data_IF_099534733281
#
_entry.id   IF_099534733281
#
_cell.length_a   1.000
_cell.length_b   1.000
_cell.length_c   1.000
_cell.angle_alpha   90.00
_cell.angle_beta   90.00
_cell.angle_gamma   90.00
#
_symmetry.space_group_name_H-M   'P 1'
#
loop_
_entity.id
_entity.type
_entity.pdbx_description
1 polymer ?
#
# COMPACT_ATOMS: atom_id res chain seq x y z
N UNK A 1 12.45 -1.97 -8.52
CA UNK A 1 12.94 -1.67 -7.24
C UNK A 1 13.01 -0.06 -7.57
N UNK A 2 13.11 1.02 -6.73
CA UNK A 2 12.90 2.23 -6.93
C UNK A 2 14.60 2.56 -6.47
N UNK A 3 15.29 1.96 -5.94
CA UNK A 3 16.60 1.66 -5.95
C UNK A 3 17.28 1.93 -7.27
N UNK A 4 16.94 1.59 -8.70
CA UNK A 4 17.69 1.74 -10.31
C UNK A 4 16.64 3.36 -10.62
N UNK A 5 15.76 4.13 -10.04
CA UNK A 5 15.41 5.06 -10.61
C UNK A 5 15.87 6.04 -10.02
N UNK A 6 16.78 7.15 -10.98
CA UNK A 6 17.55 8.36 -9.85
C UNK A 6 16.20 9.73 -10.41
N UNK A 7 16.07 10.01 -8.73
CA UNK A 7 15.51 10.95 -7.91
C UNK A 7 16.17 12.20 -8.82
N UNK A 8 16.98 12.55 -8.37
CA UNK A 8 17.63 13.84 -8.33
C UNK A 8 18.90 14.02 -9.43
N UNK A 9 18.48 15.37 -9.98
CA UNK A 9 19.86 16.04 -10.85
C UNK A 9 19.26 14.95 -12.39
N UNK A 10 19.92 14.56 -12.29
CA UNK A 10 19.75 13.73 -14.19
C UNK A 10 18.91 12.44 -14.02
N UNK A 11 17.92 12.34 -14.37
CA UNK A 11 16.56 11.54 -14.06
C UNK A 11 17.07 10.52 -15.07
N UNK A 12 17.28 9.08 -14.45
CA UNK A 12 17.32 8.22 -15.43
C UNK A 12 16.85 6.85 -14.67
N UNK A 13 16.65 5.73 -15.26
CA UNK A 13 16.47 4.41 -15.00
C UNK A 13 17.08 3.03 -15.28
N UNK A 14 17.89 2.83 -14.12
CA UNK A 14 19.42 2.33 -14.53
C UNK A 14 18.95 0.97 -15.66
N UNK A 15 17.61 -0.18 -15.05
CA UNK A 15 17.21 -0.88 -15.69
C UNK A 15 16.92 -0.25 -17.55
N UNK A 16 16.51 0.23 -17.78
CA UNK A 16 16.17 1.06 -18.95
C UNK A 16 17.53 1.16 -19.92
N UNK A 17 18.58 2.11 -18.97
CA UNK A 17 19.71 2.13 -19.79
C UNK A 17 20.53 1.23 -19.92
N UNK A 18 20.43 0.21 -19.15
CA UNK A 18 21.62 -1.13 -19.06
C UNK A 18 20.53 -1.82 -20.39
N UNK A 19 19.12 -1.98 -20.29
CA UNK A 19 18.93 -3.06 -21.66
C UNK A 19 19.22 -2.16 -22.68
N UNK A 20 19.22 -0.62 -23.11
CA UNK A 20 19.52 0.03 -24.07
C UNK A 20 21.00 -0.32 -24.22
N UNK A 21 22.12 -0.17 -23.65
CA UNK A 21 23.28 -0.17 -23.50
C UNK A 21 23.97 -1.71 -23.90
N UNK A 22 22.94 -2.84 -23.11
CA UNK A 22 23.00 -4.50 -24.03
C UNK A 22 22.74 -4.60 -25.76
N UNK A 23 21.45 -3.63 -26.24
CA UNK A 23 21.25 -3.44 -27.02
C UNK A 23 22.01 -2.87 -28.10
N UNK A 24 23.52 -2.12 -27.94
CA UNK A 24 24.12 -1.01 -28.44
C UNK A 24 24.98 -2.22 -28.90
N UNK A 25 25.32 -2.82 -27.72
CA UNK A 25 26.93 -4.15 -27.55
C UNK A 25 26.31 -5.08 -27.76
N UNK A 26 25.11 -5.42 -28.70
CA UNK A 26 24.96 -6.70 -28.99
C UNK A 26 24.85 -8.00 -27.81
N UNK A 27 24.81 -7.29 -26.38
CA UNK A 27 25.24 -8.54 -25.83
C UNK A 27 23.62 -8.68 -24.77
N UNK A 28 23.60 -9.78 -24.26
CA UNK A 28 22.22 -10.70 -23.87
C UNK A 28 22.51 -9.63 -22.21
N UNK A 29 20.75 -9.15 -21.99
CA UNK A 29 20.68 -8.17 -20.55
C UNK A 29 19.68 -9.37 -19.63
N UNK A 30 20.03 -9.80 -18.72
CA UNK A 30 19.19 -10.85 -17.59
C UNK A 30 18.67 -9.64 -16.45
N UNK A 31 17.12 -9.87 -16.75
CA UNK A 31 16.84 -8.96 -15.36
C UNK A 31 16.00 -10.36 -14.58
N UNK A 32 16.47 -10.72 -13.15
CA UNK A 32 15.99 -11.24 -12.33
C UNK A 32 15.42 -10.43 -11.28
N UNK A 33 14.15 -11.57 -11.10
CA UNK A 33 13.29 -10.56 -10.08
C UNK A 33 12.58 -11.65 -9.87
N UNK A 34 11.96 -11.86 -8.26
CA UNK A 34 10.83 -12.99 -8.41
C UNK A 34 9.52 -11.81 -7.84
N UNK A 35 9.67 -10.68 -8.07
CA UNK A 35 8.43 -9.64 -8.15
C UNK A 35 8.94 -8.83 -9.50
N UNK A 36 8.37 -9.25 -10.56
CA UNK A 36 9.01 -8.40 -12.04
C UNK A 36 7.86 -6.72 -11.78
N UNK A 37 8.47 -5.91 -12.76
CA UNK A 37 7.97 -4.72 -12.64
C UNK A 37 6.69 -5.05 -14.12
N UNK A 38 5.55 -4.20 -13.37
CA UNK A 38 4.44 -4.71 -14.50
C UNK A 38 4.99 -4.03 -16.34
N UNK A 39 6.37 -3.14 -15.77
CA UNK A 39 6.46 -1.96 -17.05
C UNK A 39 7.19 -3.60 -18.46
N UNK A 40 8.26 -4.65 -17.07
CA UNK A 40 8.90 -5.31 -17.94
C UNK A 40 8.04 -6.69 -18.38
N UNK A 41 7.11 -6.80 -17.17
CA UNK A 41 6.33 -7.78 -18.06
C UNK A 41 5.17 -7.95 -19.16
N UNK A 42 4.95 -6.34 -19.18
CA UNK A 42 4.34 -6.07 -20.76
C UNK A 42 5.40 -6.10 -21.82
N UNK A 43 6.57 -5.66 -21.57
CA UNK A 43 7.52 -6.11 -22.86
C UNK A 43 7.61 -7.52 -23.24
N UNK A 44 7.50 -8.44 -22.02
CA UNK A 44 7.63 -10.00 -22.20
C UNK A 44 6.23 -9.91 -23.43
N UNK A 45 5.26 -9.41 -22.70
CA UNK A 45 4.02 -9.94 -23.51
C UNK A 45 4.10 -9.31 -24.78
N UNK A 46 4.79 -8.12 -25.16
CA UNK A 46 5.27 -7.36 -26.23
C UNK A 46 6.15 -7.88 -27.17
N UNK A 47 6.76 -9.02 -26.69
CA UNK A 47 7.93 -10.09 -27.23
C UNK A 47 9.03 -9.58 -27.77
N UNK A 48 9.26 -8.30 -26.53
CA UNK A 48 10.47 -7.57 -26.27
C UNK A 48 11.27 -8.50 -25.53
N UNK A 49 10.53 -9.02 -24.41
CA UNK A 49 11.87 -9.94 -23.87
C UNK A 49 11.36 -10.96 -23.30
N UNK A 50 12.57 -11.88 -23.44
CA UNK A 50 12.33 -13.39 -23.13
C UNK A 50 11.76 -13.83 -21.57
N UNK A 51 10.50 -14.18 -21.50
CA UNK A 51 10.78 -14.66 -19.96
C UNK A 51 11.28 -16.14 -20.05
N UNK A 52 11.91 -16.23 -18.57
CA UNK A 52 12.60 -17.26 -18.03
C UNK A 52 12.23 -17.44 -16.72
N UNK A 53 11.37 -18.99 -16.20
CA UNK A 53 10.77 -18.35 -15.09
C UNK A 53 11.62 -20.14 -14.14
N UNK A 54 11.62 -20.00 -13.12
CA UNK A 54 12.29 -20.78 -12.02
C UNK A 54 11.04 -21.20 -11.26
N UNK A 55 9.98 -22.44 -11.32
CA UNK A 55 9.15 -22.28 -10.60
C UNK A 55 9.33 -23.21 -9.25
N UNK A 56 10.73 -23.61 -9.42
CA UNK A 56 10.67 -24.19 -7.95
C UNK A 56 11.23 -23.31 -6.90
N UNK A 57 11.16 -23.25 -5.85
CA UNK A 57 11.52 -22.78 -4.52
C UNK A 57 13.10 -23.27 -4.50
N UNK A 58 14.03 -22.75 -4.22
CA UNK A 58 15.45 -23.09 -3.48
C UNK A 58 15.02 -23.58 -2.09
N UNK A 59 15.78 -24.92 -1.98
CA UNK A 59 15.39 -25.57 -0.64
C UNK A 59 13.99 -26.21 -0.32
N UNK A 60 14.12 -26.24 0.72
CA UNK A 60 12.58 -26.67 1.67
C UNK A 60 11.69 -25.91 2.07
N UNK A 61 12.12 -24.68 1.84
CA UNK A 61 11.01 -23.78 2.21
C UNK A 61 9.51 -23.89 1.93
N UNK A 62 8.68 -23.90 2.96
CA UNK A 62 7.08 -24.03 2.91
C UNK A 62 6.32 -22.33 2.89
N UNK A 63 5.65 -22.26 1.98
CA UNK A 63 4.71 -21.30 1.98
C UNK A 63 3.91 -20.79 3.49
N UNK A 64 3.72 -20.01 3.91
CA UNK A 64 3.60 -19.17 5.12
C UNK A 64 1.99 -19.13 5.25
N UNK A 65 1.23 -19.95 6.37
CA UNK A 65 -0.31 -20.02 6.25
C UNK A 65 -0.42 -18.62 6.17
N UNK A 66 -1.52 -18.17 5.39
CA UNK A 66 -2.04 -17.02 5.39
C UNK A 66 -3.47 -16.82 5.80
N UNK A 67 -3.89 -15.42 6.76
CA UNK A 67 -5.21 -15.35 6.82
C UNK A 67 -5.39 -14.28 6.64
N UNK A 68 -6.90 -13.82 6.00
CA UNK A 68 -7.42 -12.45 6.17
C UNK A 68 -8.45 -12.09 6.98
N UNK A 69 -8.56 -11.15 7.74
CA UNK A 69 -9.22 -10.40 9.11
C UNK A 69 -10.48 -9.48 8.10
N UNK A 70 -11.18 -9.64 8.58
CA UNK A 70 -12.45 -8.52 7.83
C UNK A 70 -12.50 -7.46 8.79
N UNK A 71 -11.99 -6.68 8.64
CA UNK A 71 -12.48 -5.12 9.52
C UNK A 71 -13.69 -4.54 10.19
N UNK A 72 -14.06 -5.27 8.86
CA UNK A 72 -15.66 -4.14 9.05
C UNK A 72 -16.43 -4.85 10.38
N UNK A 73 -16.38 -6.20 10.23
CA UNK A 73 -17.19 -6.78 11.51
C UNK A 73 -16.18 -7.38 12.66
N UNK A 74 -14.61 -7.53 12.42
CA UNK A 74 -13.82 -7.56 13.67
C UNK A 74 -13.93 -6.77 14.34
N UNK A 75 -13.91 -6.75 15.66
CA UNK A 75 -13.74 -6.13 17.73
C UNK A 75 -12.09 -5.44 16.84
N UNK A 76 -12.58 -3.95 17.41
CA UNK A 76 -11.09 -2.75 16.96
C UNK A 76 -10.43 -1.95 18.27
N UNK A 77 -9.22 -2.29 18.25
CA UNK A 77 -8.98 -1.74 19.34
C UNK A 77 -7.59 -0.92 18.91
N UNK A 78 -7.61 0.58 18.58
CA UNK A 78 -6.95 1.12 18.53
C UNK A 78 -6.52 1.22 16.83
N UNK A 79 -7.68 0.62 16.22
CA UNK A 79 -7.63 0.60 14.78
C UNK A 79 -6.92 -1.30 14.25
N UNK A 80 -6.12 -1.98 15.37
CA UNK A 80 -6.44 -3.40 14.78
C UNK A 80 -6.99 -3.94 15.89
N UNK A 81 -7.01 -5.13 14.77
CA UNK A 81 -8.18 -6.46 15.08
C UNK A 81 -7.73 -7.13 16.59
N UNK A 82 -9.10 -7.43 17.08
CA UNK A 82 -8.65 -8.48 18.22
C UNK A 82 -7.60 -9.51 18.19
N UNK A 83 -8.52 -10.46 17.36
CA UNK A 83 -7.79 -11.10 16.67
C UNK A 83 -6.43 -11.12 16.12
N UNK A 84 -5.60 -9.96 15.88
CA UNK A 84 -4.46 -9.43 15.35
C UNK A 84 -3.31 -9.32 16.67
N UNK A 85 -4.04 -8.83 17.68
CA UNK A 85 -3.42 -8.39 18.96
C UNK A 85 -3.40 -9.46 19.71
N UNK A 86 -3.72 -10.79 19.56
CA UNK A 86 -3.91 -11.80 20.36
C UNK A 86 -2.49 -12.95 19.04
N UNK A 87 -2.94 -12.88 18.33
CA UNK A 87 -1.08 -13.57 17.62
C UNK A 87 -0.22 -12.96 17.76
N UNK A 88 -0.03 -11.60 17.62
CA UNK A 88 0.97 -10.82 18.36
C UNK A 88 1.74 -11.30 19.64
N UNK A 89 0.79 -10.95 20.51
CA UNK A 89 0.98 -11.76 21.94
C UNK A 89 1.46 -13.12 22.48
N UNK A 90 0.83 -13.66 21.47
CA UNK A 90 1.59 -15.42 20.75
C UNK A 90 3.13 -16.07 20.34
N UNK A 91 2.77 -14.83 20.10
CA UNK A 91 4.29 -14.75 19.13
C UNK A 91 5.64 -14.08 20.16
N UNK A 92 5.03 -13.33 21.10
CA UNK A 92 6.17 -12.56 21.82
C UNK A 92 5.89 -13.22 22.41
N UNK A 93 5.04 -13.62 23.56
CA UNK A 93 5.45 -14.83 24.67
C UNK A 93 6.48 -16.02 24.10
N UNK A 94 6.07 -16.22 23.16
CA UNK A 94 7.58 -17.67 22.94
C UNK A 94 9.33 -16.68 22.26
N UNK A 95 9.16 -15.15 22.67
CA UNK A 95 10.55 -14.95 22.20
C UNK A 95 10.32 -14.65 20.58
N UNK A 96 9.51 -14.35 19.92
CA UNK A 96 9.45 -14.54 18.20
C UNK A 96 9.69 -13.27 18.00
N UNK A 97 9.75 -12.65 16.76
CA UNK A 97 9.98 -11.70 16.33
C UNK A 97 8.14 -11.48 15.10
N UNK A 98 8.11 -9.86 15.93
CA UNK A 98 6.73 -10.14 14.70
C UNK A 98 7.14 -8.92 13.48
N UNK A 99 6.92 -8.91 11.90
CA UNK A 99 6.97 -7.79 11.19
C UNK A 99 5.43 -7.20 10.87
N UNK A 100 5.25 -5.92 11.52
CA UNK A 100 3.78 -5.04 11.08
C UNK A 100 4.79 -4.08 9.58
N UNK A 101 3.75 -4.36 8.91
CA UNK A 101 3.85 -3.09 7.66
C UNK A 101 2.79 -2.66 7.53
N UNK A 102 3.29 -1.21 7.71
CA UNK A 102 2.23 -0.14 7.37
C UNK A 102 2.71 0.86 6.09
N UNK A 103 1.93 1.35 5.63
CA UNK A 103 2.04 2.24 4.45
C UNK A 103 2.62 3.05 5.25
N UNK A 104 3.96 3.60 4.25
CA UNK A 104 4.86 4.67 4.64
C UNK A 104 4.06 6.01 4.51
N UNK A 105 4.74 7.00 5.61
CA UNK A 105 4.38 8.42 5.72
C UNK A 105 3.48 8.97 4.57
N UNK A 106 2.33 9.59 4.36
CA UNK A 106 2.10 10.83 3.16
C UNK A 106 0.87 10.45 2.54
N UNK A 107 0.11 8.93 2.70
CA UNK A 107 -1.42 8.65 2.24
C UNK A 107 -2.05 9.75 2.52
N UNK A 108 -2.69 10.89 1.49
CA UNK A 108 -3.43 11.76 2.03
C UNK A 108 -5.19 11.29 2.38
N UNK A 109 -5.06 12.22 3.63
CA UNK A 109 -5.94 10.87 4.51
C UNK A 109 -7.71 11.07 3.56
N UNK A 110 -8.06 10.15 2.93
CA UNK A 110 -9.48 9.50 2.61
C UNK A 110 -10.59 9.44 3.64
N UNK A 111 -11.68 10.21 3.35
CA UNK A 111 -12.71 9.87 4.83
C UNK A 111 -13.44 8.65 3.91
N UNK A 112 -13.89 7.74 5.00
CA UNK A 112 -14.49 7.29 5.60
C UNK A 112 -15.21 6.69 6.58
N UNK A 113 -16.34 5.57 6.49
CA UNK A 113 -17.30 5.15 7.04
C UNK A 113 -16.87 4.20 7.62
N UNK A 114 -16.49 4.08 9.21
CA UNK A 114 -16.06 3.01 9.50
C UNK A 114 -17.53 1.77 10.16
N UNK A 115 -19.05 2.22 10.06
CA UNK A 115 -20.03 1.20 10.00
C UNK A 115 -20.02 0.39 8.76
N UNK A 116 -20.44 0.80 7.43
CA UNK A 116 -20.36 0.67 5.94
C UNK A 116 -19.07 0.20 5.36
N UNK A 117 -18.54 1.29 5.33
CA UNK A 117 -17.06 1.05 4.57
C UNK A 117 -16.96 1.95 3.13
N UNK A 118 -18.35 2.72 3.29
CA UNK A 118 -18.40 3.58 2.57
C UNK A 118 -16.79 4.95 2.30
N UNK A 119 -16.29 4.81 0.95
CA UNK A 119 -15.25 6.28 1.01
C UNK A 119 -15.17 7.36 0.30
N UNK A 120 -14.91 8.51 0.59
CA UNK A 120 -15.14 10.08 -0.31
C UNK A 120 -14.21 9.16 -1.80
N UNK A 121 -15.39 9.01 -2.57
CA UNK A 121 -14.72 8.94 -3.93
C UNK A 121 -15.23 10.00 -4.98
N UNK A 122 -14.30 10.38 -5.91
CA UNK A 122 -14.66 11.60 -7.08
C UNK A 122 -15.95 10.96 -7.32
N UNK A 123 -16.80 12.05 -7.76
CA UNK A 123 -17.88 11.80 -9.08
C UNK A 123 -17.27 11.99 -10.13
N UNK A 124 -16.26 12.92 -10.52
CA UNK A 124 -16.00 13.15 -11.63
C UNK A 124 -14.49 12.09 -12.21
N UNK A 125 -14.16 11.18 -11.39
CA UNK A 125 -12.68 10.20 -11.69
C UNK A 125 -13.08 9.18 -10.99
N UNK A 126 -11.92 8.40 -11.48
CA UNK A 126 -11.79 6.80 -10.39
C UNK A 126 -11.22 7.14 -9.39
N UNK A 127 -10.56 8.72 -8.61
CA UNK A 127 -9.74 9.10 -7.72
C UNK A 127 -10.59 9.09 -6.38
N UNK A 128 -10.07 8.59 -5.48
CA UNK A 128 -10.13 9.32 -4.15
C UNK A 128 -10.19 10.83 -3.42
N UNK A 129 -11.18 11.17 -3.01
CA UNK A 129 -11.15 12.57 -2.36
C UNK A 129 -9.88 12.71 -1.04
N UNK A 130 -9.31 13.38 -1.70
CA UNK A 130 -8.11 13.90 0.00
C UNK A 130 -8.80 14.83 0.71
N UNK A 131 -8.90 14.70 2.00
CA UNK A 131 -9.37 14.96 3.56
C UNK A 131 -8.24 16.56 3.48
N UNK A 132 -7.88 17.85 2.98
CA UNK A 132 -7.46 19.10 3.67
C UNK A 132 -8.17 19.40 4.55
N UNK A 133 -7.18 20.15 5.52
CA UNK A 133 -7.91 20.94 7.19
C UNK A 133 -7.23 22.07 7.02
N UNK A 134 -6.54 22.73 6.21
CA UNK A 134 -5.78 23.90 5.94
C UNK A 134 -6.11 24.55 4.87
N UNK A 135 -6.22 25.73 4.37
CA UNK A 135 -6.60 26.58 5.20
C UNK A 135 -8.02 26.36 6.32
N UNK A 136 -9.04 25.48 5.78
CA UNK A 136 -10.19 25.21 6.18
C UNK A 136 -10.16 23.57 5.70
N UNK A 137 -11.29 22.82 6.56
CA UNK A 137 -11.80 21.41 5.75
C UNK A 137 -12.46 21.56 4.63
N UNK A 138 -12.25 20.70 4.13
CA UNK A 138 -12.80 20.16 2.49
C UNK A 138 -11.95 19.06 2.29
N UNK A 139 -12.55 18.01 0.97
CA UNK A 139 -12.38 17.35 0.10
C UNK A 139 -11.72 17.98 -1.12
N UNK A 140 -10.78 17.30 -1.38
CA UNK A 140 -10.19 17.81 -2.98
C UNK A 140 -9.53 16.64 -3.64
N UNK A 141 -10.07 16.26 -5.03
CA UNK A 141 -9.34 15.19 -5.81
C UNK A 141 -8.49 16.11 -6.39
N UNK A 142 -7.37 15.08 -6.59
CA UNK A 142 -5.62 15.90 -6.73
C UNK A 142 -5.61 14.93 -8.33
N UNK A 143 -6.45 14.19 -8.87
CA UNK A 143 -6.64 14.04 -10.26
C UNK A 143 -6.97 14.92 -11.28
N UNK A 144 -8.39 15.35 -10.85
CA UNK A 144 -9.27 16.48 -11.96
C UNK A 144 -9.48 17.63 -11.00
N UNK A 145 -8.86 18.05 -9.80
CA UNK A 145 -9.27 19.23 -9.22
C UNK A 145 -10.28 19.36 -9.00
N UNK A 146 -11.80 18.81 -8.34
CA UNK A 146 -13.34 18.83 -7.98
C UNK A 146 -12.78 18.81 -6.67
N UNK A 147 -13.54 20.18 -6.02
CA UNK A 147 -13.41 20.64 -4.26
C UNK A 147 -15.01 20.11 -3.60
N UNK A 148 -14.63 19.57 -2.77
CA UNK A 148 -16.36 19.21 -2.04
C UNK A 148 -16.35 19.35 -0.85
N UNK A 149 -17.47 19.84 0.04
CA UNK A 149 -17.57 20.00 1.18
C UNK A 149 -17.65 18.36 1.93
N UNK A 150 -17.34 18.30 3.21
CA UNK A 150 -17.58 16.91 4.27
C UNK A 150 -18.87 16.63 4.15
N UNK A 151 -19.39 15.62 4.13
CA UNK A 151 -21.02 15.31 3.98
C UNK A 151 -20.99 15.26 5.77
N UNK A 152 -22.00 15.96 6.93
CA UNK A 152 -22.22 15.68 8.19
C UNK A 152 -22.31 14.59 8.12
N UNK A 153 -22.74 13.39 7.40
CA UNK A 153 -23.11 11.91 8.01
C UNK A 153 -22.71 11.38 6.38
N UNK A 154 -22.44 9.84 7.06
CA UNK A 154 -22.41 9.26 5.83
C UNK A 154 -23.72 8.95 4.92
N UNK A 155 -23.36 9.15 3.62
CA UNK A 155 -24.18 9.08 2.50
C UNK A 155 -24.73 7.28 2.04
N UNK A 156 -24.30 6.58 2.62
CA UNK A 156 -24.64 5.16 2.21
C UNK A 156 -25.60 5.05 3.26
N UNK A 157 -24.86 5.29 4.67
CA UNK A 157 -25.82 4.44 5.71
C UNK A 157 -26.23 5.36 6.76
N UNK A 158 -25.95 6.78 6.44
CA UNK A 158 -26.45 7.80 7.47
C UNK A 158 -25.56 7.47 9.41
N UNK A 159 -24.54 7.14 8.66
CA UNK A 159 -24.10 6.76 10.08
C UNK A 159 -23.10 8.35 10.53
N UNK A 160 -22.76 8.73 11.66
CA UNK A 160 -22.46 10.45 12.15
C UNK A 160 -21.23 10.15 11.92
N UNK A 161 -20.32 9.25 12.01
CA UNK A 161 -19.11 8.74 12.30
C UNK A 161 -18.06 8.80 10.97
N UNK A 162 -17.68 9.55 10.50
CA UNK A 162 -16.80 9.40 9.37
C UNK A 162 -15.30 9.89 9.95
N UNK A 163 -14.66 8.66 9.26
CA UNK A 163 -12.89 8.75 9.81
C UNK A 163 -12.25 9.51 8.97
N UNK A 164 -11.02 9.45 9.14
CA UNK A 164 -9.80 9.75 7.77
C UNK A 164 -9.33 8.49 8.48
N UNK A 165 -8.85 7.59 6.80
CA UNK A 165 -7.92 6.70 6.79
C UNK A 165 -6.86 6.93 6.28
N UNK A 166 -5.81 6.44 7.08
CA UNK A 166 -4.74 7.04 6.98
C UNK A 166 -4.36 7.75 8.21
N UNK A 167 -4.94 7.95 9.81
CA UNK A 167 -3.91 7.77 10.60
C UNK A 167 -2.33 7.46 11.42
N UNK A 168 -1.75 8.67 10.81
CA UNK A 168 -0.03 8.17 10.24
C UNK A 168 0.23 6.77 11.03
N UNK A 169 1.02 6.37 10.71
CA UNK A 169 2.09 5.13 10.99
C UNK A 169 2.59 5.51 12.78
N UNK A 170 2.77 6.97 13.04
CA UNK A 170 3.13 7.12 14.54
C UNK A 170 2.27 6.64 15.31
N UNK A 171 0.84 7.28 15.04
CA UNK A 171 -0.50 6.63 15.75
C UNK A 171 0.04 5.35 16.17
N UNK A 172 -0.06 3.95 15.31
CA UNK A 172 -0.19 3.01 15.30
C UNK A 172 0.94 2.21 16.23
N UNK A 173 2.18 2.85 15.42
CA UNK A 173 3.57 2.93 16.54
C UNK A 173 3.05 2.69 18.14
N UNK A 174 3.14 3.85 18.01
CA UNK A 174 2.26 4.60 19.96
C UNK A 174 1.65 3.34 20.36
N UNK A 175 0.33 3.03 19.48
CA UNK A 175 -0.27 2.37 20.19
C UNK A 175 0.57 0.84 20.58
N UNK A 176 0.85 0.47 19.42
CA UNK A 176 1.56 -1.10 19.40
C UNK A 176 2.56 -0.85 21.00
N UNK A 177 3.53 -0.18 20.93
CA UNK A 177 4.06 -0.06 22.19
C UNK A 177 3.63 0.46 23.44
N UNK A 178 2.12 1.32 23.80
CA UNK A 178 1.03 0.46 24.83
C UNK A 178 0.70 -1.08 24.93
N UNK A 179 0.50 -1.35 23.91
CA UNK A 179 -0.23 -2.84 23.76
C UNK A 179 0.89 -4.04 24.30
N UNK A 180 2.17 -3.55 23.98
CA UNK A 180 3.57 -4.26 24.08
C UNK A 180 4.99 -3.89 24.04
N UNK A 181 4.62 -3.80 25.85
CA UNK A 181 5.66 -3.02 26.26
C UNK A 181 7.33 -4.21 26.57
#
# INVERSE_FOLDING_TARGET
DISYKQQEGFRYHARDVALYRGHLENCPVILGSATPSIDSYHLVEQEKLKLLQLNQRAGVALMPKMHVIDLKVAKKKQGLSQQLIEQIQKKLDKKEQVLIFLNRRGYAPVLVCESCGWQSNCPHCDAHFTLHTQPYTYLHCHHCGTIQRLPDQCPECQHQSLKTLGMGTGKVEEHLNELFP
#
